data_IF_463598311251
#
_entry.id   IF_463598311251
#
_cell.length_a   1.000
_cell.length_b   1.000
_cell.length_c   1.000
_cell.angle_alpha   90.00
_cell.angle_beta   90.00
_cell.angle_gamma   90.00
#
_symmetry.space_group_name_H-M   'P 1'
#
loop_
_entity.id
_entity.type
_entity.pdbx_description
1 polymer ?
#
# COMPACT_ATOMS: atom_id res chain seq x y z
N UNK A 1 3.72 4.86 -12.82
CA UNK A 1 3.40 3.56 -11.75
C UNK A 1 4.59 2.76 -11.53
N UNK A 2 5.70 2.63 -13.03
CA UNK A 2 6.64 1.99 -13.04
C UNK A 2 7.72 2.10 -11.39
N UNK A 3 8.29 3.27 -10.78
CA UNK A 3 8.75 3.69 -9.65
C UNK A 3 7.80 3.60 -8.31
N UNK A 4 6.54 3.36 -8.77
CA UNK A 4 5.85 2.67 -7.47
C UNK A 4 5.97 1.35 -7.45
N UNK A 5 6.12 0.11 -8.46
CA UNK A 5 6.54 -0.90 -8.37
C UNK A 5 8.04 -1.63 -7.78
N UNK A 6 8.64 -0.24 -8.47
CA UNK A 6 10.36 0.14 -7.81
C UNK A 6 10.38 -0.07 -6.58
N UNK A 7 9.86 1.05 -5.82
CA UNK A 7 9.97 1.39 -4.89
C UNK A 7 9.20 0.02 -3.78
N UNK A 8 8.53 -0.73 -4.02
CA UNK A 8 8.21 -1.63 -3.17
C UNK A 8 9.29 -2.89 -3.49
N UNK A 9 9.58 -3.34 -4.75
CA UNK A 9 10.59 -4.17 -4.69
C UNK A 9 12.16 -3.58 -4.36
N UNK A 10 12.33 -2.08 -3.93
CA UNK A 10 13.70 -2.02 -3.10
C UNK A 10 13.26 -2.05 -1.65
N UNK A 11 11.73 -1.95 -1.10
CA UNK A 11 11.95 -2.50 0.42
C UNK A 11 11.75 -4.08 0.51
N UNK A 12 11.34 -4.87 -0.28
CA UNK A 12 11.60 -6.46 -0.62
C UNK A 12 12.95 -6.64 -0.58
N UNK A 13 14.08 -6.31 -1.25
CA UNK A 13 15.27 -6.59 -1.39
C UNK A 13 16.30 -6.48 -0.21
N UNK A 14 15.78 -5.53 1.12
CA UNK A 14 16.32 -5.29 1.95
C UNK A 14 15.88 -6.28 2.85
N UNK A 15 14.86 -7.23 2.76
CA UNK A 15 14.44 -8.72 3.61
C UNK A 15 14.42 -9.88 2.67
N UNK A 16 14.96 -9.64 1.57
CA UNK A 16 15.22 -11.28 0.75
C UNK A 16 13.79 -11.70 0.55
N UNK A 17 13.04 -10.76 0.65
CA UNK A 17 11.62 -11.67 -0.37
C UNK A 17 11.90 -11.18 -1.55
N UNK A 18 10.83 -11.92 -2.42
CA UNK A 18 11.04 -12.05 -3.95
C UNK A 18 10.71 -11.01 -4.59
N UNK A 19 11.08 -10.20 -5.85
CA UNK A 19 10.14 -8.97 -6.48
C UNK A 19 9.11 -8.94 -6.54
N UNK A 20 7.66 -8.11 -6.56
CA UNK A 20 6.85 -8.37 -7.41
C UNK A 20 6.71 -8.08 -8.62
N UNK A 21 5.98 -8.51 -9.50
CA UNK A 21 5.93 -7.82 -10.24
C UNK A 21 4.61 -7.08 -10.63
N UNK A 22 4.24 -6.19 -11.49
CA UNK A 22 3.00 -5.24 -11.94
C UNK A 22 1.78 -6.41 -12.88
N UNK A 23 0.81 -6.08 -11.91
CA UNK A 23 -0.35 -6.60 -12.52
C UNK A 23 -1.61 -5.30 -12.75
N UNK A 24 -2.09 -5.65 -14.27
CA UNK A 24 -2.60 -4.72 -15.00
C UNK A 24 -4.27 -4.83 -14.32
N UNK A 25 -4.31 -5.60 -13.93
CA UNK A 25 -5.84 -6.41 -13.87
C UNK A 25 -6.20 -5.75 -12.16
N UNK A 26 -5.19 -5.71 -11.33
CA UNK A 26 -5.15 -5.33 -9.94
C UNK A 26 -5.35 -4.26 -10.37
N UNK A 27 -3.88 -3.46 -11.32
CA UNK A 27 -4.16 -1.90 -11.42
C UNK A 27 -5.73 -1.18 -11.31
N UNK A 28 -6.31 -2.16 -12.29
CA UNK A 28 -8.02 -1.22 -12.91
C UNK A 28 -8.48 -1.37 -12.17
N UNK A 29 -8.77 -2.38 -10.83
CA UNK A 29 -9.58 -3.11 -9.80
C UNK A 29 -9.08 -1.15 -8.89
N UNK A 30 -7.76 -1.03 -8.26
CA UNK A 30 -7.31 -0.35 -7.63
C UNK A 30 -7.75 1.06 -8.21
N UNK A 31 -7.58 1.39 -9.54
CA UNK A 31 -7.56 2.83 -10.16
C UNK A 31 -9.57 2.92 -9.88
N UNK A 32 -10.29 2.03 -9.93
CA UNK A 32 -11.69 2.20 -9.53
C UNK A 32 -11.71 2.74 -8.28
N UNK A 33 -11.16 1.61 -7.27
CA UNK A 33 -11.42 1.91 -6.01
C UNK A 33 -10.85 3.51 -5.76
N UNK A 34 -10.09 4.09 -6.10
CA UNK A 34 -9.32 5.05 -5.75
C UNK A 34 -10.25 6.56 -6.31
N UNK A 35 -10.44 6.35 -7.55
CA UNK A 35 -11.61 6.95 -7.55
C UNK A 35 -12.87 7.40 -7.19
N UNK A 36 -13.62 5.84 -6.47
CA UNK A 36 -14.43 6.01 -5.79
C UNK A 36 -14.32 6.74 -4.28
N UNK A 37 -13.35 6.68 -3.74
CA UNK A 37 -12.81 7.29 -2.78
C UNK A 37 -12.06 8.79 -2.37
N UNK A 38 -12.02 8.87 -3.69
CA UNK A 38 -11.61 10.83 -3.85
C UNK A 38 -12.49 11.34 -4.08
N UNK A 39 -14.18 10.76 -4.68
CA UNK A 39 -15.07 11.30 -4.84
C UNK A 39 -15.69 11.69 -3.30
N UNK A 40 -15.66 10.36 -2.66
CA UNK A 40 -15.76 10.79 -1.09
C UNK A 40 -15.30 11.72 -0.20
N UNK A 41 -13.76 12.05 -0.80
CA UNK A 41 -12.85 12.87 0.04
C UNK A 41 -13.02 14.54 -0.52
N UNK A 42 -14.39 14.35 -1.63
CA UNK A 42 -14.44 16.16 -2.00
C UNK A 42 -14.87 16.97 -0.47
N UNK A 43 -15.24 16.30 0.18
CA UNK A 43 -15.67 16.94 1.60
C UNK A 43 -14.19 17.59 2.33
N UNK A 44 -14.36 17.77 3.22
CA UNK A 44 -13.47 18.25 4.33
C UNK A 44 -12.89 17.06 5.05
N UNK A 45 -13.66 15.63 5.44
CA UNK A 45 -13.20 14.92 6.34
C UNK A 45 -12.36 14.07 5.33
N UNK A 46 -11.12 13.04 5.93
CA UNK A 46 -10.64 12.18 4.78
C UNK A 46 -11.84 10.67 5.58
N UNK A 47 -11.77 10.24 4.57
CA UNK A 47 -12.48 8.75 4.22
C UNK A 47 -11.32 7.78 3.55
N UNK A 48 -10.51 7.27 4.25
CA UNK A 48 -9.47 5.52 3.95
C UNK A 48 -10.51 4.41 3.99
N UNK A 49 -10.82 4.18 3.11
CA UNK A 49 -11.97 2.83 3.47
C UNK A 49 -11.17 1.85 2.76
N UNK A 50 -11.46 0.70 2.63
CA UNK A 50 -11.20 -0.73 2.18
C UNK A 50 -11.96 -0.99 0.98
N UNK A 51 -11.81 -1.67 -0.05
CA UNK A 51 -12.61 -1.76 -0.90
C UNK A 51 -13.41 -3.34 -0.76
N UNK A 52 -12.76 -3.88 -0.07
CA UNK A 52 -13.56 -5.49 0.77
C UNK A 52 -13.02 -6.03 -0.61
N UNK A 53 -12.43 -5.77 -1.62
CA UNK A 53 -12.06 -6.50 -2.77
C UNK A 53 -11.80 -8.18 -2.95
N UNK A 54 -11.22 -8.58 -1.51
CA UNK A 54 -10.62 -9.89 -1.63
C UNK A 54 -9.06 -10.03 -1.81
N UNK A 55 -8.36 -9.00 -2.71
CA UNK A 55 -7.25 -8.94 -2.62
C UNK A 55 -6.64 -8.14 -1.13
N UNK A 56 -5.49 -8.42 -1.52
CA UNK A 56 -4.61 -7.10 -0.40
C UNK A 56 -4.84 -6.00 -0.38
N UNK A 57 -4.71 -4.67 0.47
CA UNK A 57 -5.13 -3.63 0.08
C UNK A 57 -4.06 -2.50 0.77
N UNK A 58 -3.21 -1.45 0.39
CA UNK A 58 -2.65 -0.80 1.02
C UNK A 58 -3.45 0.62 0.33
N UNK A 59 -3.80 1.71 1.22
CA UNK A 59 -4.78 2.88 0.76
C UNK A 59 -3.75 4.26 1.76
N UNK A 60 -3.91 5.37 0.13
CA UNK A 60 -3.03 6.06 1.57
C UNK A 60 -3.71 7.72 0.67
N UNK A 61 -4.31 8.86 1.70
CA UNK A 61 -4.85 9.76 1.14
C UNK A 61 -3.88 11.09 1.39
N UNK A 62 -3.49 12.26 0.17
CA UNK A 62 -2.18 12.74 0.71
C UNK A 62 -2.98 14.45 0.01
N UNK A 63 -1.88 15.18 -0.36
CA UNK A 63 -2.31 16.27 -1.15
C UNK A 63 -1.26 16.11 -2.56
N UNK A 64 -1.63 16.87 -3.54
CA UNK A 64 -0.87 16.47 -5.21
C UNK A 64 0.52 17.48 -4.77
N UNK A 65 0.45 18.49 -4.00
CA UNK A 65 1.62 19.19 -3.39
C UNK A 65 2.74 18.39 -2.48
N UNK A 66 2.18 17.71 -2.18
CA UNK A 66 3.07 16.63 -0.87
C UNK A 66 3.66 15.57 -1.84
N UNK A 67 3.80 14.10 -0.77
CA UNK A 67 4.56 13.20 -1.44
C UNK A 67 4.33 12.85 -3.12
N UNK A 68 4.94 12.45 -3.92
CA UNK A 68 4.51 11.25 -5.20
C UNK A 68 4.09 10.11 -4.61
N UNK A 69 3.50 9.37 -5.70
CA UNK A 69 2.96 7.68 -4.83
C UNK A 69 4.66 6.64 -4.88
N UNK A 70 5.35 7.06 -5.29
CA UNK A 70 6.57 6.66 -5.07
C UNK A 70 7.21 6.65 -3.71
N UNK A 71 7.15 7.46 -3.12
CA UNK A 71 7.53 8.43 -1.99
C UNK A 71 6.53 7.98 -0.91
N UNK A 72 5.08 8.01 -1.21
CA UNK A 72 4.21 7.77 -0.14
C UNK A 72 4.72 5.98 -0.09
N UNK A 73 4.52 5.38 -0.98
CA UNK A 73 5.04 3.73 -0.48
C UNK A 73 6.40 3.50 0.21
N UNK A 74 7.79 4.48 -0.57
CA UNK A 74 8.87 3.91 -0.11
C UNK A 74 9.13 4.45 1.58
N UNK A 75 8.61 5.73 2.16
CA UNK A 75 9.19 6.50 2.74
C UNK A 75 7.48 6.16 3.83
N UNK A 76 6.38 6.56 3.48
CA UNK A 76 5.18 6.53 4.22
C UNK A 76 4.71 4.71 5.07
N UNK A 77 4.79 4.35 4.18
CA UNK A 77 4.81 2.38 3.70
C UNK A 77 5.57 2.20 4.54
N UNK A 78 6.84 2.11 4.14
CA UNK A 78 8.03 1.50 4.21
C UNK A 78 8.59 2.05 5.40
N UNK A 79 9.60 2.87 5.35
CA UNK A 79 10.12 2.83 6.42
C UNK A 79 10.05 3.87 7.43
N UNK A 80 8.74 5.01 7.69
CA UNK A 80 7.89 4.51 8.86
C UNK A 80 7.46 4.10 9.68
N UNK A 81 7.06 2.99 8.75
CA UNK A 81 6.30 1.39 9.45
C UNK A 81 7.38 0.25 9.72
N UNK A 82 7.99 0.43 8.86
CA UNK A 82 9.52 -0.84 9.43
C UNK A 82 10.11 -0.72 10.43
N UNK A 83 10.23 0.82 10.96
CA UNK A 83 10.71 1.01 12.60
C UNK A 83 9.70 0.46 13.98
N UNK A 84 8.11 0.12 13.50
CA UNK A 84 7.39 -0.69 14.44
C UNK A 84 6.84 -2.16 14.19
N UNK A 85 7.81 -2.64 12.95
CA UNK A 85 8.17 -4.34 13.01
C UNK A 85 9.32 -4.93 13.77
N UNK A 86 8.66 -5.91 14.66
CA UNK A 86 9.69 -6.70 15.65
C UNK A 86 9.99 -7.86 14.38
N UNK A 87 11.42 -7.66 14.10
CA UNK A 87 11.92 -8.81 13.33
C UNK A 87 12.22 -10.04 13.97
N UNK A 88 12.49 -10.56 15.11
CA UNK A 88 12.12 -11.78 15.59
C UNK A 88 10.66 -11.98 15.84
N UNK A 89 9.76 -11.24 16.38
CA UNK A 89 8.60 -12.11 16.53
C UNK A 89 7.38 -12.23 15.27
N UNK A 90 8.02 -11.16 14.26
CA UNK A 90 7.07 -10.96 12.81
C UNK A 90 6.04 -10.53 13.15
N UNK A 91 6.13 -9.43 14.13
CA UNK A 91 4.80 -8.58 14.16
C UNK A 91 5.12 -6.89 14.45
N UNK A 92 3.76 -6.28 14.09
CA UNK A 92 3.68 -4.74 14.64
C UNK A 92 4.16 -4.65 16.64
N UNK A 93 4.95 -3.58 16.82
CA UNK A 93 5.40 -3.29 17.95
C UNK A 93 3.86 -3.01 18.65
N UNK A 94 3.79 -3.06 20.24
CA UNK A 94 2.60 -2.99 20.66
C UNK A 94 1.77 -1.58 20.66
N UNK A 95 0.24 -1.11 19.87
CA UNK A 95 -0.02 0.03 19.91
C UNK A 95 0.32 0.79 18.60
N UNK A 96 1.09 -0.21 18.42
CA UNK A 96 1.93 0.63 16.65
C UNK A 96 1.56 -0.15 15.12
N UNK A 97 1.36 0.93 14.56
CA UNK A 97 0.62 0.43 13.07
C UNK A 97 2.24 -0.20 11.81
N UNK A 98 1.99 -0.90 11.90
CA UNK A 98 3.29 -1.41 10.50
C UNK A 98 2.42 -2.69 9.25
N UNK A 99 0.77 -2.33 9.60
CA UNK A 99 0.28 -3.16 8.44
C UNK A 99 0.57 -3.00 6.74
N UNK A 100 0.94 -1.44 6.22
CA UNK A 100 1.25 -1.21 4.73
C UNK A 100 2.72 -2.32 4.92
N UNK A 101 3.30 -1.77 5.84
CA UNK A 101 4.84 -2.33 5.75
C UNK A 101 4.53 -3.67 5.34
N UNK A 102 4.52 -4.85 6.32
CA UNK A 102 4.15 -6.01 6.19
C UNK A 102 3.71 -6.47 5.06
N UNK A 103 2.77 -5.98 4.61
CA UNK A 103 1.73 -6.50 3.41
C UNK A 103 2.44 -5.91 2.04
N UNK A 104 3.69 -5.01 1.66
CA UNK A 104 4.75 -4.64 0.85
C UNK A 104 5.45 -5.79 1.02
N UNK A 105 6.15 -6.20 2.02
CA UNK A 105 7.31 -7.39 2.32
C UNK A 105 6.53 -8.80 2.27
N UNK A 106 5.57 -9.00 2.16
CA UNK A 106 4.85 -10.31 2.28
C UNK A 106 5.16 -11.47 1.59
N UNK A 107 5.47 -12.46 1.83
CA UNK A 107 6.76 -13.23 1.21
C UNK A 107 5.70 -13.53 -0.14
N UNK A 108 4.44 -14.25 0.17
CA UNK A 108 3.52 -15.09 -0.58
C UNK A 108 2.75 -14.06 -1.11
N UNK A 109 2.69 -12.64 -1.42
CA UNK A 109 2.31 -12.00 -2.78
C UNK A 109 3.28 -11.64 -3.42
N UNK A 110 2.92 -12.04 -4.64
CA UNK A 110 3.32 -11.83 -5.72
C UNK A 110 3.06 -10.62 -7.18
N UNK A 111 1.75 -10.66 -6.69
CA UNK A 111 1.71 -9.21 -8.00
C UNK A 111 1.09 -7.84 -7.23
N UNK A 112 1.27 -6.88 -7.48
CA UNK A 112 0.68 -5.30 -7.05
C UNK A 112 0.22 -5.20 -8.53
N UNK A 113 -0.71 -3.94 -8.63
CA UNK A 113 -1.09 -3.29 -9.04
C UNK A 113 -1.72 -1.84 -8.30
N UNK A 114 -1.24 -0.87 -9.16
CA UNK A 114 -1.66 0.62 -7.95
C UNK A 114 -2.41 1.61 -9.09
N UNK A 115 -3.44 2.29 -8.23
CA UNK A 115 -4.21 3.26 -9.21
C UNK A 115 -4.68 4.14 -7.85
N UNK A 116 -4.43 5.75 -8.87
CA UNK A 116 -4.21 6.56 -8.07
C UNK A 116 -5.69 7.72 -8.96
N UNK A 117 -6.38 8.42 -8.24
CA UNK A 117 -7.44 9.54 -8.06
C UNK A 117 -6.90 10.73 -7.65
N UNK A 118 -7.31 12.06 -7.73
CA UNK A 118 -7.33 13.21 -7.37
C UNK A 118 -8.58 13.71 -7.31
N UNK A 119 -9.17 14.05 -6.46
CA UNK A 119 -10.09 15.44 -6.38
C UNK A 119 -10.35 16.91 -6.67
N UNK A 120 -11.17 17.26 -7.03
CA UNK A 120 -10.94 19.07 -7.54
C UNK A 120 -10.03 19.78 -6.47
N UNK A 121 -9.98 19.37 -5.33
CA UNK A 121 -8.93 20.40 -3.80
C UNK A 121 -7.95 19.69 -4.16
N UNK A 122 -7.69 18.94 -4.78
CA UNK A 122 -6.09 18.49 -4.88
C UNK A 122 -6.04 17.48 -4.06
N UNK A 123 -7.03 16.83 -3.31
CA UNK A 123 -6.16 15.78 -2.26
C UNK A 123 -6.40 14.50 -3.68
N UNK A 124 -5.13 13.08 -3.18
CA UNK A 124 -5.05 12.72 -4.02
C UNK A 124 -5.43 11.48 -3.30
N UNK A 125 -5.60 10.36 -3.84
CA UNK A 125 -5.92 8.80 -2.94
C UNK A 125 -4.77 7.67 -4.25
N UNK A 126 -4.25 7.51 -3.51
CA UNK A 126 -3.31 5.99 -3.98
C UNK A 126 -3.88 4.64 -3.20
N UNK A 127 -4.09 4.02 -4.10
CA UNK A 127 -4.78 2.15 -3.70
C UNK A 127 -3.62 1.30 -4.24
N UNK A 128 -3.02 0.27 -3.40
CA UNK A 128 -2.06 -0.51 -4.08
C UNK A 128 -3.20 -1.83 -3.98
N UNK A 129 -3.24 -2.84 -5.10
CA UNK A 129 -4.05 -4.05 -4.69
C UNK A 129 -2.65 -5.47 -4.73
N UNK A 130 -2.49 -5.93 -3.75
CA UNK A 130 -2.05 -6.97 -3.63
C UNK A 130 -2.34 -9.06 -4.04
N UNK A 131 -1.80 -9.41 -4.84
CA UNK A 131 -2.47 -11.33 -5.16
C UNK A 131 -1.08 -11.79 -4.72
N UNK A 132 -1.20 -12.66 -4.08
CA UNK A 132 -2.61 -13.35 -3.43
C UNK A 132 -1.91 -12.33 -2.08
N UNK A 133 -3.35 -12.26 -1.39
CA UNK A 133 -2.95 -11.33 -0.15
C UNK A 133 -2.45 -11.30 0.85
N UNK A 134 -1.51 -10.34 1.66
CA UNK A 134 -1.17 -10.74 2.62
C UNK A 134 -2.11 -10.39 4.27
N UNK A 135 -1.18 -9.69 5.06
CA UNK A 135 -1.92 -9.76 6.63
C UNK A 135 -2.60 -11.04 7.10
N UNK A 136 -2.51 -11.95 6.96
CA UNK A 136 -2.68 -13.40 7.84
C UNK A 136 -2.33 -13.53 9.31
N UNK A 137 -3.52 -13.17 10.21
CA UNK A 137 -3.10 -12.94 11.78
C UNK A 137 -1.87 -14.32 12.05
N UNK A 138 -1.96 -15.62 11.29
CA UNK A 138 -1.07 -16.08 11.82
C UNK A 138 -0.15 -17.08 11.43
N UNK A 139 0.41 -16.06 9.86
CA UNK A 139 1.35 -15.99 9.38
C UNK A 139 2.23 -14.83 9.33
N UNK A 140 3.64 -15.17 9.43
CA UNK A 140 4.97 -14.06 9.25
C UNK A 140 4.50 -13.39 7.72
N UNK A 141 4.91 -12.19 8.11
CA UNK A 141 5.29 -11.53 6.31
C UNK A 141 6.26 -11.90 6.07
N UNK A 142 7.62 -12.31 6.11
CA UNK A 142 8.66 -13.21 5.64
C UNK A 142 9.66 -13.98 6.38
#
# INVERSE_FOLDING_TARGET
MQEVLDAHNSLREEVSVPPLVWSEDLAKEAQKWAKKVAKMNEEEAWVLEHSGSGFGENIAGGYITGDTPAQRVKLGWGEEEKVNFDTNTRKCLPGTTCGHYTQIVWRNTTKVGCGMAVNPNGKYILVCNYDPPGNFNNEPAY
#
